data_IF_488282443484
#
_entry.id   IF_488282443484
#
_cell.length_a   1.000
_cell.length_b   1.000
_cell.length_c   1.000
_cell.angle_alpha   90.00
_cell.angle_beta   90.00
_cell.angle_gamma   90.00
#
_symmetry.space_group_name_H-M   'P 1'
#
loop_
_entity.id
_entity.type
_entity.pdbx_description
1 polymer ?
#
# COMPACT_ATOMS: atom_id res chain seq x y z
N UNK A 1 2.93 3.96 -3.89
CA UNK A 1 2.65 3.25 -5.43
C UNK A 1 3.00 4.20 -6.77
N UNK A 2 2.45 5.49 -6.35
CA UNK A 2 2.86 6.44 -7.64
C UNK A 2 4.30 6.90 -7.82
N UNK A 3 4.46 7.13 -6.21
CA UNK A 3 6.23 7.00 -6.35
C UNK A 3 6.53 6.08 -6.77
N UNK A 4 6.67 5.16 -6.47
CA UNK A 4 6.86 3.93 -6.82
C UNK A 4 7.33 3.53 -8.17
N UNK A 5 6.44 4.24 -9.27
CA UNK A 5 6.60 4.45 -11.19
C UNK A 5 5.56 3.60 -11.48
N UNK A 6 6.22 2.90 -12.48
CA UNK A 6 5.16 2.35 -13.12
C UNK A 6 4.59 0.27 -12.36
N UNK A 7 3.76 -0.53 -12.90
CA UNK A 7 3.74 -1.48 -12.57
C UNK A 7 3.26 -2.26 -11.65
N UNK A 8 3.37 -3.20 -11.54
CA UNK A 8 2.59 -3.87 -9.99
C UNK A 8 3.54 -3.68 -8.48
N UNK A 9 3.54 -3.66 -7.93
CA UNK A 9 4.01 -3.15 -6.32
C UNK A 9 3.85 -4.04 -5.35
N UNK A 10 5.34 -4.80 -5.07
CA UNK A 10 5.17 -5.27 -3.70
C UNK A 10 4.70 -5.09 -2.21
N UNK A 11 3.70 -5.68 -2.01
CA UNK A 11 3.73 -5.01 -0.24
C UNK A 11 4.50 -4.54 0.34
N UNK A 12 5.47 -5.17 0.26
CA UNK A 12 6.97 -5.27 1.37
C UNK A 12 7.31 -3.44 0.90
N UNK A 13 7.41 -2.47 -0.61
CA UNK A 13 7.93 -1.66 -0.95
C UNK A 13 6.85 -0.66 -0.34
N UNK A 14 5.58 -0.99 -0.70
CA UNK A 14 4.32 -0.05 -0.04
C UNK A 14 4.76 0.53 1.20
N UNK A 15 5.00 -0.56 1.79
CA UNK A 15 5.05 -0.50 3.07
C UNK A 15 6.21 0.42 3.37
N UNK A 16 7.31 0.10 3.65
CA UNK A 16 8.51 0.58 3.40
C UNK A 16 8.47 2.11 3.30
N UNK A 17 7.81 2.29 1.89
CA UNK A 17 7.75 3.65 1.37
C UNK A 17 6.80 5.01 2.60
N UNK A 18 5.72 4.24 3.32
CA UNK A 18 4.91 4.68 4.03
C UNK A 18 5.18 4.43 5.53
N UNK A 19 6.62 4.18 5.90
CA UNK A 19 6.91 3.71 6.56
C UNK A 19 6.03 2.73 8.21
N UNK A 20 5.49 1.79 7.62
CA UNK A 20 4.59 0.93 8.47
C UNK A 20 4.97 -0.54 7.87
N UNK A 21 4.18 -0.96 8.88
CA UNK A 21 4.11 -2.85 8.77
C UNK A 21 3.08 -3.28 7.73
N UNK A 22 4.22 -3.96 7.15
CA UNK A 22 3.46 -4.78 5.80
C UNK A 22 2.10 -5.15 5.94
N UNK A 23 1.92 -5.91 7.55
CA UNK A 23 0.35 -6.26 8.04
C UNK A 23 -0.23 -5.60 8.19
N UNK A 24 -0.11 -4.23 8.59
CA UNK A 24 -1.13 -3.12 8.62
C UNK A 24 -2.22 -2.50 7.33
N UNK A 25 -1.04 -2.85 5.95
CA UNK A 25 -1.93 -2.49 4.64
C UNK A 25 -2.69 -3.66 4.07
N UNK A 26 -2.84 -4.99 5.04
CA UNK A 26 -3.87 -5.45 4.75
C UNK A 26 -5.55 -4.95 4.36
N UNK A 27 -6.11 -4.37 5.47
CA UNK A 27 -7.39 -3.79 5.60
C UNK A 27 -7.39 -2.65 4.60
N UNK A 28 -6.35 -1.84 4.39
CA UNK A 28 -6.72 -0.64 3.61
C UNK A 28 -6.29 -1.49 1.99
N UNK A 29 -5.86 -2.15 1.75
CA UNK A 29 -5.57 -2.77 0.48
C UNK A 29 -6.37 -3.67 0.16
N UNK A 30 -7.76 -4.78 0.85
CA UNK A 30 -8.74 -4.79 0.81
C UNK A 30 -10.01 -3.73 0.40
N UNK A 31 -9.93 -2.39 1.10
CA UNK A 31 -10.55 -1.31 0.69
C UNK A 31 -10.54 -0.81 -1.22
N UNK A 32 -9.37 -1.01 -0.98
CA UNK A 32 -9.26 -0.65 -2.33
C UNK A 32 -9.52 -1.42 -3.89
N UNK A 33 -9.12 -2.73 -3.46
CA UNK A 33 -9.77 -3.95 -3.94
C UNK A 33 -11.23 -3.62 -4.60
N UNK A 34 -12.07 -3.98 -3.07
CA UNK A 34 -13.62 -3.40 -3.44
C UNK A 34 -14.26 -2.51 -3.86
N UNK A 35 -13.23 -1.16 -3.78
CA UNK A 35 -13.82 0.23 -4.85
C UNK A 35 -13.24 -0.20 -5.86
N UNK A 36 -12.61 -1.05 -6.70
CA UNK A 36 -12.02 -0.90 -8.16
C UNK A 36 -10.88 -0.28 -8.31
N UNK A 37 -10.13 0.23 -7.47
CA UNK A 37 -8.89 1.04 -7.52
C UNK A 37 -8.12 0.41 -7.97
N UNK A 38 -7.37 -0.92 -7.00
CA UNK A 38 -6.73 -1.87 -7.42
C UNK A 38 -6.90 -2.95 -7.53
N UNK A 39 -5.65 -3.70 -7.64
CA UNK A 39 -5.96 -5.54 -7.92
C UNK A 39 -4.59 -5.73 -7.98
N UNK A 40 -4.62 -7.46 -7.70
CA UNK A 40 -3.60 -8.42 -7.42
C UNK A 40 -2.76 -9.13 -8.23
N UNK A 41 -1.91 -9.17 -8.89
CA UNK A 41 -2.00 -9.66 -10.10
C UNK A 41 -0.85 -10.86 -10.04
N UNK A 42 -0.39 -11.08 -8.89
CA UNK A 42 0.51 -12.49 -8.05
C UNK A 42 0.19 -12.08 -6.88
N UNK A 43 0.70 -13.02 -5.86
CA UNK A 43 0.93 -12.64 -4.22
C UNK A 43 1.45 -12.00 -3.90
N UNK A 44 1.23 -11.27 -3.22
CA UNK A 44 1.27 -9.83 -2.30
C UNK A 44 2.11 -8.42 -3.04
N UNK A 45 1.29 -8.85 -4.36
CA UNK A 45 1.58 -7.65 -5.62
C UNK A 45 0.74 -6.49 -5.68
N UNK A 46 0.38 -5.52 -5.59
CA UNK A 46 -0.63 -4.30 -5.77
C UNK A 46 -0.59 -3.80 -6.93
N UNK A 47 -1.53 -3.67 -7.81
CA UNK A 47 -1.50 -2.16 -9.37
C UNK A 47 -2.38 -1.85 -9.44
N UNK A 48 -2.27 -0.57 -10.00
CA UNK A 48 -3.56 0.19 -10.02
C UNK A 48 -4.75 -0.81 -11.35
N UNK A 49 -5.96 -0.35 -11.09
CA UNK A 49 -6.94 -0.75 -12.15
C UNK A 49 -6.50 -0.33 -13.63
N UNK A 50 -6.62 1.23 -13.30
CA UNK A 50 -6.61 2.40 -14.08
C UNK A 50 -5.03 2.47 -14.56
N UNK A 51 -4.80 2.46 -15.99
CA UNK A 51 -3.54 2.22 -16.70
C UNK A 51 -3.21 3.85 -16.42
N UNK A 52 -2.01 4.15 -16.44
CA UNK A 52 -1.42 5.39 -16.04
C UNK A 52 -1.46 6.11 -14.70
N UNK A 53 -2.54 5.78 -14.31
CA UNK A 53 -2.97 5.89 -12.81
C UNK A 53 -1.69 7.20 -12.29
N UNK A 54 -0.40 6.19 -11.87
CA UNK A 54 0.82 6.89 -10.50
C UNK A 54 1.38 7.94 -11.75
N UNK A 55 1.02 8.29 -13.30
CA UNK A 55 1.29 9.45 -13.50
C UNK A 55 0.19 10.54 -13.00
N UNK A 56 -1.12 10.38 -13.53
CA UNK A 56 -2.15 11.18 -12.80
C UNK A 56 -1.75 11.67 -11.81
N UNK A 57 -1.61 10.77 -10.34
CA UNK A 57 -1.56 11.04 -9.23
C UNK A 57 -0.22 12.18 -8.56
N UNK A 58 0.95 11.51 -9.08
CA UNK A 58 2.36 12.82 -9.52
C UNK A 58 1.61 14.15 -9.71
N UNK A 59 0.70 14.13 -10.88
CA UNK A 59 0.42 15.48 -11.24
C UNK A 59 -0.52 16.74 -10.34
N UNK A 60 -1.67 15.52 -9.66
CA UNK A 60 -2.80 16.09 -9.04
C UNK A 60 -2.26 16.19 -7.36
N UNK A 61 -1.39 15.76 -7.31
CA UNK A 61 -0.83 15.80 -5.87
C UNK A 61 1.00 15.87 -6.12
N UNK A 62 1.10 16.81 -6.72
CA UNK A 62 2.51 17.41 -6.60
C UNK A 62 3.57 16.87 -5.44
N UNK A 63 3.20 17.56 -4.05
CA UNK A 63 3.65 17.68 -3.19
C UNK A 63 3.48 16.82 -2.19
N UNK A 64 3.15 15.69 -2.57
CA UNK A 64 2.96 14.18 -2.04
C UNK A 64 4.14 13.95 -1.19
N UNK A 65 4.19 14.31 0.59
CA UNK A 65 4.80 13.38 1.27
C UNK A 65 4.30 12.15 2.00
N UNK A 66 5.48 11.01 2.02
CA UNK A 66 5.05 9.88 3.09
C UNK A 66 4.63 10.81 4.40
N UNK A 67 3.69 10.07 4.80
CA UNK A 67 3.47 10.42 6.06
C UNK A 67 4.52 9.91 7.17
N UNK A 68 4.70 10.87 8.30
CA UNK A 68 5.83 10.29 9.30
C UNK A 68 5.44 9.41 9.88
N UNK A 69 7.10 8.73 10.23
CA UNK A 69 6.44 7.21 10.50
C UNK A 69 5.89 7.51 12.36
N UNK A 70 4.83 6.90 12.43
CA UNK A 70 3.50 7.17 13.47
C UNK A 70 4.33 5.70 14.42
N UNK A 71 4.71 5.34 15.66
CA UNK A 71 4.89 4.96 16.65
C UNK A 71 3.58 4.66 16.87
N UNK A 72 2.86 2.89 16.72
CA UNK A 72 1.60 2.39 17.03
C UNK A 72 0.94 2.32 16.08
N UNK A 73 0.53 0.56 16.15
CA UNK A 73 0.85 -0.59 17.06
C UNK A 73 1.10 -1.72 16.35
N UNK A 74 1.69 -2.29 16.94
CA UNK A 74 1.48 -3.60 17.30
C UNK A 74 0.09 -4.82 17.31
N UNK A 75 -0.52 -4.98 16.74
CA UNK A 75 -1.28 -5.84 16.65
C UNK A 75 -0.63 -6.96 16.39
N UNK A 76 -0.16 -7.57 17.98
CA UNK A 76 0.33 -8.92 18.69
C UNK A 76 -0.92 -9.25 18.64
N UNK A 77 -1.09 -10.25 17.70
CA UNK A 77 -2.68 -10.99 18.32
C UNK A 77 -1.82 -12.05 19.01
N UNK A 78 -1.93 -11.96 20.30
CA UNK A 78 -1.74 -12.82 20.92
C UNK A 78 -2.04 -14.38 20.76
N UNK A 79 -0.37 -14.77 20.67
CA UNK A 79 0.27 -16.11 20.44
C UNK A 79 -0.22 -16.84 22.04
N UNK A 80 -1.58 -17.34 21.74
CA UNK A 80 -2.47 -18.14 22.94
C UNK A 80 -1.30 -18.83 23.51
N UNK A 81 -0.92 -19.42 24.46
CA UNK A 81 -0.37 -20.75 25.21
C UNK A 81 -1.06 -21.57 24.74
N UNK A 82 -0.53 -22.91 24.39
CA UNK A 82 -0.96 -24.29 24.17
C UNK A 82 -1.36 -24.91 26.14
#
# INVERSE_FOLDING_TARGET
>A
MAELGKGPHRSGDIAALLGRQVTSLGPTRAGLIRKGVVYTPAHADTAFTVPLSHHFLRRVMPDWQAPPVGSKGGHDRGRKPA
#
